data_IF_923032215216
#
_entry.id   IF_923032215216
#
_cell.length_a   1.000
_cell.length_b   1.000
_cell.length_c   1.000
_cell.angle_alpha   90.00
_cell.angle_beta   90.00
_cell.angle_gamma   90.00
#
_symmetry.space_group_name_H-M   'P 1'
#
loop_
_entity.id
_entity.type
_entity.pdbx_description
1 polymer ?
#
# COMPACT_ATOMS: atom_id res chain seq x y z
N UNK A 1 4.48 19.21 -1.76
CA UNK A 1 3.07 18.66 -2.11
C UNK A 1 3.21 17.83 -3.39
N UNK A 2 2.16 17.32 -3.22
CA UNK A 2 1.70 15.80 -4.40
C UNK A 2 0.84 16.39 -4.88
N UNK A 3 0.92 17.78 -5.92
CA UNK A 3 0.21 18.34 -7.09
C UNK A 3 0.33 18.02 -8.01
N UNK A 4 -0.69 18.16 -9.10
CA UNK A 4 -0.75 17.79 -10.88
C UNK A 4 -1.66 18.42 -11.48
N UNK A 5 -1.87 18.94 -12.65
CA UNK A 5 -2.94 18.92 -13.05
C UNK A 5 -3.60 17.56 -13.20
N UNK A 6 -4.52 17.84 -13.91
CA UNK A 6 -5.83 16.69 -14.25
C UNK A 6 -4.92 15.53 -15.33
N UNK A 7 -5.00 14.94 -14.76
CA UNK A 7 -4.32 13.10 -15.37
C UNK A 7 -2.90 13.10 -14.74
N UNK A 8 -2.59 13.63 -14.59
CA UNK A 8 -0.89 13.26 -13.44
C UNK A 8 -1.18 12.16 -12.82
N UNK A 9 -0.20 11.20 -12.58
CA UNK A 9 -0.37 9.93 -11.88
C UNK A 9 1.12 10.87 -11.19
N UNK A 10 0.94 9.82 -9.45
CA UNK A 10 1.89 9.97 -8.52
C UNK A 10 2.18 8.78 -8.25
N UNK A 11 3.75 8.12 -8.35
CA UNK A 11 4.48 6.99 -8.12
C UNK A 11 5.19 7.33 -6.76
N UNK A 12 4.83 6.91 -5.75
CA UNK A 12 5.65 6.95 -4.59
C UNK A 12 5.82 5.38 -4.11
N UNK A 13 7.47 5.53 -3.63
CA UNK A 13 7.18 4.17 -2.40
C UNK A 13 7.08 3.60 -1.36
N UNK A 14 6.24 2.46 -1.23
CA UNK A 14 5.30 2.13 -0.05
C UNK A 14 6.16 2.66 1.20
N UNK A 15 7.98 2.78 1.12
CA UNK A 15 8.15 3.17 2.29
C UNK A 15 8.41 4.48 2.95
N UNK A 16 8.04 5.47 2.10
CA UNK A 16 8.06 7.11 1.94
C UNK A 16 6.69 7.26 3.04
N UNK A 17 7.31 7.96 3.74
CA UNK A 17 6.36 9.09 5.01
C UNK A 17 5.52 9.76 4.22
N UNK A 18 4.31 9.54 4.27
CA UNK A 18 3.30 10.57 3.66
C UNK A 18 1.92 10.54 4.39
N UNK A 19 0.87 11.78 3.54
CA UNK A 19 -0.08 11.80 4.45
C UNK A 19 -0.76 12.83 4.14
N UNK A 20 -2.38 13.02 4.08
CA UNK A 20 -2.99 13.99 3.81
C UNK A 20 -3.69 14.92 4.71
N UNK A 21 -3.66 16.59 4.45
CA UNK A 21 -4.66 16.83 5.64
C UNK A 21 -6.09 16.44 5.42
N UNK A 22 -7.21 16.52 6.79
CA UNK A 22 -8.45 16.44 6.51
C UNK A 22 -9.08 17.22 5.41
N UNK A 23 -10.01 16.93 4.64
CA UNK A 23 -11.09 17.47 3.61
C UNK A 23 -12.24 18.23 4.16
N UNK A 24 -11.67 19.85 4.29
CA UNK A 24 -12.02 20.80 4.81
C UNK A 24 -12.96 21.32 4.15
N UNK A 25 -13.39 21.01 3.08
CA UNK A 25 -14.44 21.19 1.41
C UNK A 25 -16.04 20.38 1.85
N UNK A 26 -16.92 20.74 1.46
CA UNK A 26 -18.40 20.08 0.95
C UNK A 26 -18.00 19.11 -0.44
N UNK A 27 -17.25 19.06 -0.61
CA UNK A 27 -16.68 18.11 -2.21
C UNK A 27 -15.80 16.66 -1.44
N UNK A 28 -16.70 15.89 -2.09
CA UNK A 28 -15.64 14.65 -2.39
C UNK A 28 -14.25 14.50 -3.08
N UNK A 29 -13.49 14.03 -1.91
CA UNK A 29 -11.70 13.69 -2.76
C UNK A 29 -11.80 12.51 -2.74
N UNK A 30 -12.07 11.66 -4.36
CA UNK A 30 -11.53 10.25 -4.33
C UNK A 30 -10.33 10.22 -4.41
N UNK A 31 -9.60 8.81 -4.17
CA UNK A 31 -8.21 8.33 -3.83
C UNK A 31 -8.72 7.10 -4.64
N UNK A 32 -7.71 7.23 -5.77
CA UNK A 32 -7.45 5.80 -6.56
C UNK A 32 -5.94 5.46 -6.33
N UNK A 33 -5.84 4.17 -5.51
CA UNK A 33 -4.66 3.71 -4.57
C UNK A 33 -4.27 2.35 -5.60
N UNK A 34 -3.66 1.68 -6.53
CA UNK A 34 -3.11 1.17 -7.03
C UNK A 34 -1.82 0.59 -6.36
N UNK A 35 -1.33 -0.29 -5.76
CA UNK A 35 -0.59 -0.87 -4.71
C UNK A 35 0.43 -2.10 -5.87
N UNK A 36 1.51 -1.72 -5.99
CA UNK A 36 2.29 -2.92 -6.74
C UNK A 36 3.59 -3.39 -5.94
N UNK A 37 4.11 -4.67 -6.68
CA UNK A 37 5.24 -5.43 -5.83
C UNK A 37 6.14 -5.79 -7.15
N UNK A 38 7.19 -6.08 -6.80
CA UNK A 38 8.17 -6.79 -7.38
C UNK A 38 8.00 -8.40 -7.38
N UNK A 39 7.53 -9.32 -8.26
CA UNK A 39 7.52 -10.52 -8.36
C UNK A 39 7.94 -11.68 -7.38
N UNK A 40 8.80 -11.11 -6.95
CA UNK A 40 10.29 -11.88 -6.65
C UNK A 40 9.81 -11.54 -4.87
N UNK A 41 9.16 -10.68 -4.36
CA UNK A 41 8.98 -9.93 -3.11
C UNK A 41 7.99 -10.94 -2.58
N UNK A 42 7.75 -11.43 -1.32
CA UNK A 42 7.06 -12.13 -0.89
C UNK A 42 6.65 -11.46 0.91
N UNK A 43 5.67 -10.97 1.03
CA UNK A 43 5.16 -11.01 2.03
C UNK A 43 5.31 -11.63 3.47
N UNK A 44 5.67 -10.93 4.47
CA UNK A 44 5.60 -12.06 6.04
C UNK A 44 4.45 -12.79 6.36
N UNK A 45 3.36 -11.56 6.52
CA UNK A 45 2.21 -11.75 6.93
C UNK A 45 0.98 -11.68 5.93
N UNK A 46 -0.03 -12.46 5.85
CA UNK A 46 -1.26 -12.36 4.97
C UNK A 46 -1.60 -10.76 5.10
N UNK A 47 -2.18 -11.13 3.52
CA UNK A 47 -2.78 -9.36 3.38
C UNK A 47 -3.62 -9.67 3.81
N UNK A 48 -3.75 -7.73 4.58
CA UNK A 48 -5.52 -7.91 5.39
C UNK A 48 -6.65 -7.53 4.71
N UNK A 49 -6.22 -6.93 3.55
CA UNK A 49 -7.35 -6.53 2.60
C UNK A 49 -7.35 -7.06 1.51
N UNK A 50 -7.34 -8.89 1.15
CA UNK A 50 -7.25 -9.27 -0.38
C UNK A 50 -8.05 -8.85 -1.45
N UNK A 51 -8.02 -8.69 -2.65
CA UNK A 51 -8.66 -8.60 -3.91
C UNK A 51 -8.64 -9.35 -4.79
N UNK A 52 -9.70 -9.96 -5.54
CA UNK A 52 -9.53 -10.91 -6.61
C UNK A 52 -8.78 -10.62 -7.22
N UNK A 53 -7.47 -9.12 -7.21
CA UNK A 53 -6.41 -9.20 -8.63
C UNK A 53 -4.86 -9.53 -7.95
N UNK A 54 -5.45 -9.82 -6.46
CA UNK A 54 -4.33 -9.80 -5.47
C UNK A 54 -3.34 -11.13 -5.79
N UNK A 55 -1.57 -10.65 -6.47
CA UNK A 55 -0.94 -11.86 -6.81
C UNK A 55 -1.40 -11.76 -8.56
N UNK A 56 -1.94 -11.47 -9.44
CA UNK A 56 -2.08 -10.98 -10.67
C UNK A 56 -0.23 -10.55 -10.79
N UNK A 57 -0.24 -11.19 -11.74
CA UNK A 57 1.21 -10.46 -13.03
C UNK A 57 0.67 -9.48 -13.73
N UNK A 58 1.21 -8.11 -13.65
CA UNK A 58 0.36 -7.44 -14.70
C UNK A 58 1.83 -7.08 -15.85
N UNK A 59 2.66 -7.59 -15.52
CA UNK A 59 3.44 -7.41 -16.68
C UNK A 59 5.02 -8.14 -15.81
N UNK A 60 5.28 -9.03 -16.88
CA UNK A 60 6.35 -10.14 -16.75
C UNK A 60 5.96 -11.60 -16.60
N UNK A 61 6.27 -12.15 -15.56
CA UNK A 61 6.14 -13.24 -15.47
C UNK A 61 6.74 -13.62 -14.25
N UNK A 62 5.81 -14.66 -13.19
CA UNK A 62 6.18 -14.79 -11.83
C UNK A 62 7.60 -15.57 -11.76
N UNK A 63 8.17 -15.05 -10.58
CA UNK A 63 9.27 -15.45 -10.20
C UNK A 63 9.80 -16.25 -9.64
N UNK A 64 10.50 -17.29 -9.89
CA UNK A 64 10.94 -18.60 -9.17
C UNK A 64 12.37 -18.16 -7.97
N UNK A 65 12.94 -17.37 -7.69
CA UNK A 65 13.73 -16.89 -7.06
C UNK A 65 13.50 -15.50 -6.38
N UNK A 66 13.40 -15.49 -5.30
CA UNK A 66 13.72 -14.20 -4.78
C UNK A 66 14.98 -13.88 -4.16
N UNK A 67 14.94 -12.37 -4.38
CA UNK A 67 15.79 -11.58 -3.77
C UNK A 67 16.19 -11.20 -3.08
N UNK A 68 16.83 -11.47 -1.89
CA UNK A 68 16.25 -10.66 -0.42
C UNK A 68 17.58 -10.07 0.27
N UNK A 69 17.08 -8.71 0.63
CA UNK A 69 18.41 -8.23 1.20
C UNK A 69 18.92 -8.51 2.61
N UNK A 70 20.50 -9.03 2.67
CA UNK A 70 20.76 -9.84 3.76
C UNK A 70 21.01 -8.87 4.90
N UNK A 71 20.55 -7.94 4.96
CA UNK A 71 20.53 -6.64 6.05
C UNK A 71 19.26 -7.35 6.91
N UNK A 72 20.12 -7.18 8.11
CA UNK A 72 18.29 -7.45 8.94
C UNK A 72 17.47 -6.09 8.99
N UNK A 73 16.55 -5.86 8.86
CA UNK A 73 15.04 -5.28 9.19
C UNK A 73 14.09 -6.07 10.17
N UNK A 74 13.06 -4.90 10.28
CA UNK A 74 12.04 -4.32 11.49
C UNK A 74 10.69 -5.44 10.63
N UNK A 75 10.49 -6.79 11.14
CA UNK A 75 9.62 -7.21 11.11
C UNK A 75 8.45 -6.34 10.69
N UNK A 76 7.35 -6.02 9.93
CA UNK A 76 6.29 -5.88 9.93
C UNK A 76 5.06 -5.94 11.32
N UNK A 77 4.70 -5.46 11.39
CA UNK A 77 3.13 -6.01 12.30
C UNK A 77 2.33 -6.74 11.56
N UNK A 78 1.84 -8.10 12.03
CA UNK A 78 1.10 -8.64 11.48
C UNK A 78 -0.52 -7.94 11.62
N UNK A 79 -0.90 -7.17 10.29
CA UNK A 79 -1.97 -6.27 10.38
C UNK A 79 -3.49 -6.67 10.29
N UNK A 80 -3.36 -8.20 10.10
CA UNK A 80 -4.51 -9.10 9.43
C UNK A 80 -4.59 -9.54 10.84
N UNK A 81 -3.99 -9.95 11.71
CA UNK A 81 -4.44 -10.28 13.23
C UNK A 81 -4.81 -9.19 14.02
N UNK A 82 -4.10 -7.89 13.83
CA UNK A 82 -4.73 -7.13 15.22
C UNK A 82 -5.59 -6.28 14.23
N UNK A 83 -6.77 -7.19 13.31
CA UNK A 83 -7.78 -6.41 12.75
C UNK A 83 -7.65 -5.37 12.13
N UNK A 84 -6.69 -4.85 11.49
CA UNK A 84 -6.58 -3.48 10.27
C UNK A 84 -7.89 -4.27 9.08
N UNK A 85 -8.46 -3.53 8.82
CA UNK A 85 -9.85 -3.41 7.90
C UNK A 85 -9.43 -2.44 6.40
N UNK A 86 -8.89 -1.74 7.14
CA UNK A 86 -8.79 -0.11 5.92
C UNK A 86 -7.94 1.44 6.90
N UNK A 87 -7.85 2.05 5.78
CA UNK A 87 -6.85 3.33 6.15
C UNK A 87 -7.67 3.95 7.42
N UNK A 88 -9.17 4.19 6.54
CA UNK A 88 -9.93 5.09 7.88
C UNK A 88 -10.66 4.42 8.86
N UNK A 89 -10.75 2.73 8.99
CA UNK A 89 -10.77 2.83 10.63
C UNK A 89 -9.22 2.71 11.40
N UNK A 90 -8.01 3.08 10.91
CA UNK A 90 -6.73 2.78 11.66
C UNK A 90 -7.13 5.03 11.89
N UNK A 91 -7.63 5.83 11.15
CA UNK A 91 -7.76 6.74 11.13
C UNK A 91 -8.83 7.16 12.45
N UNK A 92 -9.78 6.67 12.68
CA UNK A 92 -10.54 6.55 13.59
C UNK A 92 -10.62 6.44 14.68
N UNK A 93 -9.64 5.75 15.37
CA UNK A 93 -8.98 4.74 16.25
C UNK A 93 -8.49 5.64 16.50
N UNK A 94 -7.57 6.74 15.63
CA UNK A 94 -6.76 7.76 16.32
C UNK A 94 -7.39 9.43 16.55
N UNK A 95 -8.86 9.47 16.80
CA UNK A 95 -9.22 10.40 17.03
C UNK A 95 -10.01 10.26 18.21
#
# INVERSE_FOLDING_TARGET
DLLGPAGSVIAINCRTVHGSIANATDRVRPLLLFVYSSADAFPWTAQPTPTSHSGEIVRGRPAAVAHMDPRPCRVPPDWARVGYRSIFTAQKAST
#
